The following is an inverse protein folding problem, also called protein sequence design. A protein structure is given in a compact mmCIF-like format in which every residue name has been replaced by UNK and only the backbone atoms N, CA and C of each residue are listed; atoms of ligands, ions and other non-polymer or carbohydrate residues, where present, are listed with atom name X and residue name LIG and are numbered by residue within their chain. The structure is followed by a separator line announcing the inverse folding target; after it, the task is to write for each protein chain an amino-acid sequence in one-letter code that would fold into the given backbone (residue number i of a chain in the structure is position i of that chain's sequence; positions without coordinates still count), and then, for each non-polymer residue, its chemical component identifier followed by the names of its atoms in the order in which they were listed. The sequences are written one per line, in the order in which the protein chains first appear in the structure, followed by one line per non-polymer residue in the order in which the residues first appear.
data_IF_285531176151
#
_entry.id   IF_285531176151
#
_cell.length_a   1.000
_cell.length_b   1.000
_cell.length_c   1.000
_cell.angle_alpha   90.00
_cell.angle_beta   90.00
_cell.angle_gamma   90.00
#
_symmetry.space_group_name_H-M   'P 1'
#
loop_
_entity.id
_entity.type
_entity.pdbx_description
1 polymer ?
#
# COMPACT_ATOMS: atom_id res chain seq x y z
N UNK A 1 -30.96 -10.85 0.91
CA UNK A 1 -29.30 -9.96 0.61
C UNK A 1 -29.82 -8.95 -0.99
N UNK A 2 -30.21 -7.77 -0.14
CA UNK A 2 -30.42 -6.57 -0.71
C UNK A 2 -29.22 -6.10 -1.90
N UNK A 3 -29.45 -6.43 -2.74
CA UNK A 3 -28.25 -5.46 -3.75
C UNK A 3 -28.74 -4.17 -3.98
N UNK A 4 -27.95 -3.75 -3.01
CA UNK A 4 -27.59 -2.17 -3.34
C UNK A 4 -27.15 -1.91 -4.48
N UNK A 5 -27.99 -0.98 -5.56
CA UNK A 5 -27.54 -0.45 -6.19
C UNK A 5 -26.44 0.64 -6.36
N UNK A 6 -25.47 0.60 -6.17
CA UNK A 6 -24.38 1.16 -6.19
C UNK A 6 -24.52 2.75 -7.32
N UNK A 7 -24.85 3.58 -6.47
CA UNK A 7 -25.02 4.94 -6.96
C UNK A 7 -24.02 4.80 -8.24
N UNK A 8 -24.64 5.79 -9.10
CA UNK A 8 -23.49 6.06 -10.18
C UNK A 8 -22.48 7.31 -9.98
N UNK A 9 -22.87 7.81 -9.08
CA UNK A 9 -22.10 9.48 -8.54
C UNK A 9 -21.14 8.65 -7.87
N UNK A 10 -21.22 7.31 -7.03
CA UNK A 10 -20.33 7.36 -6.09
C UNK A 10 -19.20 6.34 -6.78
N UNK A 11 -19.83 5.61 -7.69
CA UNK A 11 -18.42 4.94 -9.08
C UNK A 11 -17.62 5.97 -9.55
N UNK A 12 -18.40 7.22 -9.87
CA UNK A 12 -18.11 8.51 -10.72
C UNK A 12 -16.91 8.60 -9.65
N UNK A 13 -17.33 8.81 -8.51
CA UNK A 13 -15.87 9.35 -7.16
C UNK A 13 -14.91 8.43 -7.26
N UNK A 14 -15.22 7.24 -6.90
CA UNK A 14 -14.22 6.73 -6.55
C UNK A 14 -13.42 5.57 -7.86
N UNK A 15 -13.96 5.84 -9.18
CA UNK A 15 -13.16 6.06 -10.44
C UNK A 15 -12.30 6.98 -10.49
N UNK A 16 -12.67 8.07 -10.21
CA UNK A 16 -11.55 9.35 -9.98
C UNK A 16 -10.83 9.41 -9.03
N UNK A 17 -10.82 8.89 -7.53
CA UNK A 17 -10.06 8.84 -7.08
C UNK A 17 -8.67 8.03 -6.87
N UNK A 18 -9.42 6.66 -7.58
CA UNK A 18 -8.56 5.49 -8.20
C UNK A 18 -7.84 6.10 -9.01
N UNK A 19 -7.86 6.38 -9.99
CA UNK A 19 -7.20 7.03 -11.19
C UNK A 19 -6.49 8.71 -10.98
N UNK A 20 -6.73 9.33 -10.37
CA UNK A 20 -5.63 10.27 -9.36
C UNK A 20 -4.53 9.67 -8.77
N UNK A 21 -4.60 8.41 -7.88
CA UNK A 21 -3.60 7.78 -7.46
C UNK A 21 -2.78 6.85 -8.26
N UNK A 22 -3.26 6.31 -8.88
CA UNK A 22 -2.82 5.41 -9.99
C UNK A 22 -2.30 5.91 -11.33
N UNK A 23 -2.79 6.84 -11.72
CA UNK A 23 -2.28 7.67 -13.02
C UNK A 23 -0.55 8.02 -13.13
N UNK A 24 -0.23 8.59 -11.72
CA UNK A 24 1.47 8.64 -11.87
C UNK A 24 1.86 7.64 -11.83
N UNK A 25 1.55 6.56 -10.71
CA UNK A 25 2.06 5.18 -10.71
C UNK A 25 2.04 4.54 -12.33
N UNK A 26 1.25 5.02 -13.41
CA UNK A 26 0.84 4.49 -14.75
C UNK A 26 2.33 5.28 -15.28
N UNK A 27 2.52 6.49 -15.00
CA UNK A 27 3.28 7.77 -15.53
C UNK A 27 4.73 6.83 -15.47
N UNK A 28 4.97 6.35 -13.96
CA UNK A 28 6.15 6.37 -13.34
C UNK A 28 6.81 4.47 -14.70
N UNK A 29 5.63 3.40 -14.02
CA UNK A 29 5.99 2.66 -14.93
C UNK A 29 5.90 2.82 -16.48
N UNK A 30 5.44 3.56 -17.12
CA UNK A 30 5.92 4.01 -19.02
C UNK A 30 7.35 4.10 -18.73
N UNK A 31 7.98 5.30 -17.74
CA UNK A 31 9.47 5.90 -17.86
C UNK A 31 10.23 5.27 -17.26
N UNK A 32 9.81 4.04 -16.64
CA UNK A 32 10.84 3.16 -16.11
C UNK A 32 11.57 2.44 -17.30
N UNK A 33 10.89 1.98 -18.79
CA UNK A 33 11.01 1.78 -20.02
C UNK A 33 11.94 2.63 -20.90
N UNK A 34 11.96 3.68 -20.22
CA UNK A 34 12.59 4.42 -21.12
C UNK A 34 13.85 4.46 -21.02
N UNK A 35 14.65 4.29 -22.18
CA UNK A 35 16.29 4.23 -22.27
C UNK A 35 17.25 5.61 -22.50
N UNK A 36 16.36 6.76 -21.82
CA UNK A 36 16.97 8.04 -21.83
C UNK A 36 16.81 8.44 -20.68
N UNK A 37 17.82 8.77 -19.68
CA UNK A 37 18.14 9.91 -18.51
C UNK A 37 17.13 10.88 -18.45
N UNK A 38 17.04 11.83 -19.81
CA UNK A 38 16.00 12.95 -20.04
C UNK A 38 14.72 12.71 -20.24
N UNK A 39 13.55 12.70 -19.50
CA UNK A 39 12.21 12.65 -19.60
C UNK A 39 11.99 13.40 -20.75
N UNK A 40 12.73 14.49 -21.50
CA UNK A 40 12.67 15.49 -23.00
C UNK A 40 12.95 14.66 -24.30
N UNK A 41 13.74 13.55 -24.04
CA UNK A 41 13.45 12.85 -25.35
C UNK A 41 13.45 11.51 -25.42
N UNK A 42 12.54 10.53 -26.34
CA UNK A 42 12.51 9.50 -26.05
C UNK A 42 12.91 8.61 -26.56
N UNK A 43 13.90 7.95 -26.21
CA UNK A 43 15.44 7.50 -26.34
C UNK A 43 14.48 5.79 -27.07
N UNK A 44 13.58 5.65 -27.18
CA UNK A 44 13.24 4.00 -27.18
C UNK A 44 12.77 3.28 -26.05
N UNK A 45 12.29 1.86 -26.35
CA UNK A 45 11.90 0.81 -24.89
C UNK A 45 13.28 0.08 -24.44
N UNK A 46 13.56 0.31 -23.28
CA UNK A 46 14.75 -0.07 -22.65
C UNK A 46 14.89 -1.09 -21.24
N UNK A 47 15.27 -2.40 -21.26
CA UNK A 47 15.18 -2.98 -19.91
C UNK A 47 16.05 -2.76 -19.29
N UNK A 48 17.14 -1.77 -19.60
CA UNK A 48 18.31 -2.08 -19.15
C UNK A 48 18.92 -1.32 -17.78
N UNK A 49 17.99 -0.60 -16.99
CA UNK A 49 18.18 -0.25 -15.93
C UNK A 49 17.22 -1.32 -14.99
N UNK A 50 16.89 -2.08 -15.29
CA UNK A 50 16.41 -3.40 -14.31
C UNK A 50 17.55 -4.44 -14.33
N UNK A 51 18.64 -4.57 -15.32
CA UNK A 51 19.30 -4.83 -15.40
C UNK A 51 20.67 -4.39 -14.38
N UNK A 52 20.96 -3.24 -14.95
CA UNK A 52 22.20 -2.54 -13.84
C UNK A 52 21.36 -2.64 -12.61
N UNK A 53 20.14 -2.84 -11.88
CA UNK A 53 19.80 -2.43 -10.56
C UNK A 53 20.28 -4.02 -9.94
N UNK A 54 20.11 -5.28 -10.67
CA UNK A 54 20.19 -6.49 -10.25
C UNK A 54 22.58 -6.57 -10.15
N UNK A 55 22.73 -5.73 -11.40
CA UNK A 55 24.11 -5.93 -11.11
C UNK A 55 24.60 -5.11 -9.88
N UNK A 56 24.01 -4.40 -8.94
CA UNK A 56 24.51 -3.40 -7.78
C UNK A 56 23.64 -4.48 -6.76
N UNK A 57 25.09 -4.80 -6.45
CA UNK A 57 24.57 -5.63 -5.09
C UNK A 57 24.23 -4.36 -3.70
N UNK A 58 25.08 -3.26 -3.72
CA UNK A 58 24.90 -2.55 -2.50
C UNK A 58 22.72 -2.10 -2.91
N UNK A 59 22.43 -2.21 -3.93
CA UNK A 59 20.65 -1.48 -3.78
C UNK A 59 20.34 -2.77 -3.37
N UNK A 60 20.88 -4.37 -3.78
CA UNK A 60 20.09 -5.27 -3.48
C UNK A 60 19.94 -5.84 -1.95
N UNK A 61 21.26 -5.23 -1.37
CA UNK A 61 21.44 -5.25 -0.05
C UNK A 61 20.86 -4.80 0.89
N UNK A 62 20.42 -3.11 0.12
CA UNK A 62 19.69 -1.89 1.02
C UNK A 62 18.08 -2.61 0.98
N UNK A 63 17.67 -3.64 -0.48
CA UNK A 63 16.14 -3.42 -0.71
C UNK A 63 16.00 -4.93 0.66
N UNK A 64 16.68 -5.73 0.86
CA UNK A 64 16.63 -6.76 1.55
C UNK A 64 16.70 -6.88 2.86
N UNK A 65 17.47 -5.88 3.25
CA UNK A 65 17.58 -4.99 4.52
C UNK A 65 16.19 -4.48 5.03
N UNK A 66 15.80 -3.54 3.82
CA UNK A 66 14.41 -3.02 3.82
C UNK A 66 13.08 -3.78 4.30
N UNK A 67 13.09 -4.99 3.62
CA UNK A 67 12.27 -5.97 3.47
C UNK A 67 12.04 -6.63 5.05
N UNK A 68 13.32 -6.94 5.32
CA UNK A 68 13.42 -7.44 6.96
C UNK A 68 12.79 -6.89 7.83
N UNK A 69 13.11 -5.48 7.86
CA UNK A 69 12.60 -4.66 8.82
C UNK A 69 11.33 -4.50 8.84
N UNK A 70 10.44 -4.13 7.43
CA UNK A 70 9.16 -4.17 7.27
C UNK A 70 8.30 -5.42 7.55
N UNK A 71 9.10 -6.02 7.82
CA UNK A 71 8.11 -7.90 8.08
C UNK A 71 8.13 -7.78 9.40
N UNK A 72 9.68 -7.66 10.15
CA UNK A 72 9.38 -7.72 11.92
C UNK A 72 8.68 -6.53 12.17
N UNK A 73 8.53 -5.25 11.70
CA UNK A 73 7.61 -3.88 11.87
C UNK A 73 6.48 -4.42 11.92
N UNK A 74 6.26 -4.96 10.80
CA UNK A 74 4.49 -5.22 10.64
C UNK A 74 3.83 -6.48 11.39
N UNK A 75 4.80 -7.62 11.41
CA UNK A 75 4.49 -8.34 12.68
C UNK A 75 4.18 -7.90 13.96
N UNK A 76 5.32 -7.20 14.36
CA UNK A 76 5.03 -6.68 15.99
C UNK A 76 4.11 -5.77 15.99
N UNK A 77 3.97 -4.91 15.10
CA UNK A 77 2.50 -3.82 14.75
C UNK A 77 1.21 -4.89 14.59
N UNK A 78 1.35 -5.92 14.26
CA UNK A 78 -0.35 -6.84 14.53
C UNK A 78 0.04 -7.47 15.61
N UNK A 79 0.92 -8.03 16.20
CA UNK A 79 0.57 -8.62 17.58
C UNK A 79 0.40 -7.58 18.67
N UNK A 80 0.90 -6.30 18.82
CA UNK A 80 0.40 -5.59 20.02
C UNK A 80 -0.64 -5.21 19.45
N UNK A 81 -0.98 -4.71 17.93
CA UNK A 81 -2.11 -3.92 17.51
C UNK A 81 -3.62 -4.97 18.05
N UNK A 82 -3.09 -6.03 17.97
CA UNK A 82 -4.17 -7.38 18.44
C UNK A 82 -4.71 -7.36 19.86
N UNK A 83 -3.11 -7.44 20.35
CA UNK A 83 -3.57 -7.82 22.02
C UNK A 83 -3.98 -6.29 22.56
N UNK A 84 -3.83 -5.05 21.85
CA UNK A 84 -4.10 -3.90 22.44
C UNK A 84 -6.03 -3.78 21.92
N UNK A 85 -6.35 -4.06 20.73
CA UNK A 85 -7.76 -4.22 20.52
C UNK A 85 -8.71 -5.53 21.07
N UNK A 86 -8.14 -6.73 21.38
CA UNK A 86 -8.71 -7.52 22.47
C UNK A 86 -8.90 -6.83 23.66
N UNK A 87 -7.66 -6.48 24.75
CA UNK A 87 -8.04 -5.44 25.98
C UNK A 87 -9.25 -4.78 25.95
N UNK A 88 -8.82 -3.71 25.08
CA UNK A 88 -9.99 -2.58 24.18
C UNK A 88 -11.32 -3.09 24.72
N UNK A 89 -11.84 -4.04 23.69
CA UNK A 89 -13.29 -4.77 23.49
C UNK A 89 -13.54 -5.71 25.12
N UNK A 90 -12.53 -6.29 25.77
CA UNK A 90 -13.14 -6.24 27.10
C UNK A 90 -13.37 -5.35 28.06
N UNK A 91 -12.25 -4.76 27.95
CA UNK A 91 -12.45 -3.66 29.16
C UNK A 91 -14.01 -2.56 28.73
N UNK A 92 -14.71 -2.66 27.05
CA UNK A 92 -15.84 -1.82 27.09
C UNK A 92 -16.41 -2.26 27.10
N UNK A 93 -16.52 -3.68 26.86
CA UNK A 93 -18.00 -4.69 27.39
C UNK A 93 -17.89 -4.83 28.62
N UNK A 94 -17.30 -5.10 29.91
CA UNK A 94 -17.03 -4.98 31.22
C UNK A 94 -17.63 -3.72 31.27
N UNK A 95 -17.60 -2.33 30.50
CA UNK A 95 -18.28 -1.29 31.58
C UNK A 95 -19.43 -1.30 31.04
N UNK A 96 -20.13 -1.93 29.61
CA UNK A 96 -21.78 -1.84 29.28
C UNK A 96 -22.50 -2.95 30.20
N UNK A 97 -22.07 -3.85 30.60
CA UNK A 97 -22.45 -4.82 31.50
C UNK A 97 -23.06 -4.37 33.17
N UNK A 98 -21.93 -3.05 33.10
CA UNK A 98 -22.23 -2.58 34.39
C UNK A 98 -23.17 -1.88 34.48
N UNK A 99 -23.82 -0.93 33.24
CA UNK A 99 -24.90 -0.45 33.08
C UNK A 99 -26.00 -0.49 32.83
N UNK A 100 -26.17 -1.78 32.88
CA UNK A 100 -27.81 -2.78 33.09
C UNK A 100 -28.39 -2.04 34.12
N UNK A 101 -29.48 -1.57 34.51
CA UNK A 101 -29.98 -1.51 35.65
C UNK A 101 -30.04 -3.16 35.75
N UNK A 102 -30.26 -3.34 37.22
CA UNK A 102 -30.81 -4.70 37.48
C UNK A 102 -32.48 -4.57 37.96
#
# INVERSE_FOLDING_TARGET
MQKSKLSWFLKLMLALSLAFLYIPLVVLVIYSFNESKLVTVWGGFSTKWYGALLENDTILEAAWLSLRIAVVSSLAAVVLGTLAAMRWRVSNAFAAARCLPV
#
